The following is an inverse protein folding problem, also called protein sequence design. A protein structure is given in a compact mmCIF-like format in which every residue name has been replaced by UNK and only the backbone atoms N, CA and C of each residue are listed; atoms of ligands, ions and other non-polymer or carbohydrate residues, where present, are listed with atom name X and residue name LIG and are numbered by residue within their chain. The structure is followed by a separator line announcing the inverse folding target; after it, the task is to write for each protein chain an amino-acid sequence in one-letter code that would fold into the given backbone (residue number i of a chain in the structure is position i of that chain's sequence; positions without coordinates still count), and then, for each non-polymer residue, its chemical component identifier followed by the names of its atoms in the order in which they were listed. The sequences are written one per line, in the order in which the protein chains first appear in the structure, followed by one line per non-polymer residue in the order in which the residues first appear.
data_IF_579994668584
#
_entry.id   IF_579994668584
#
_cell.length_a   1.000
_cell.length_b   1.000
_cell.length_c   1.000
_cell.angle_alpha   90.00
_cell.angle_beta   90.00
_cell.angle_gamma   90.00
#
_symmetry.space_group_name_H-M   'P 1'
#
loop_
_entity.id
_entity.type
_entity.pdbx_description
1 polymer ?
#
# COMPACT_ATOMS: atom_id res chain seq x y z
N UNK A 1 -36.85 52.74 -11.33
CA UNK A 1 -36.89 51.09 -12.08
C UNK A 1 -35.39 50.49 -11.36
N UNK A 2 -35.86 49.27 -10.85
CA UNK A 2 -35.32 48.41 -10.11
C UNK A 2 -34.43 47.46 -10.62
N UNK A 3 -32.92 47.34 -9.99
CA UNK A 3 -32.00 46.55 -11.10
C UNK A 3 -31.93 45.19 -9.59
N UNK A 4 -32.20 44.58 -9.87
CA UNK A 4 -32.12 43.33 -9.23
C UNK A 4 -30.51 42.63 -9.67
N UNK A 5 -29.61 42.53 -8.29
CA UNK A 5 -28.65 41.80 -8.32
C UNK A 5 -28.87 40.42 -8.07
N UNK A 6 -28.79 39.62 -9.40
CA UNK A 6 -28.77 38.08 -9.25
C UNK A 6 -27.11 37.68 -8.66
N UNK A 7 -27.36 37.15 -6.95
CA UNK A 7 -26.54 36.21 -6.43
C UNK A 7 -25.25 35.38 -7.84
N UNK A 8 -24.00 35.45 -7.51
CA UNK A 8 -23.19 34.77 -7.59
C UNK A 8 -23.51 32.95 -6.82
N UNK A 9 -23.98 31.88 -7.74
CA UNK A 9 -23.46 30.26 -7.09
C UNK A 9 -22.22 30.36 -6.89
N UNK A 10 -21.51 29.96 -5.51
CA UNK A 10 -20.52 29.55 -5.18
C UNK A 10 -20.49 27.55 -6.07
N UNK A 11 -19.93 27.80 -7.31
CA UNK A 11 -19.51 26.45 -7.64
C UNK A 11 -18.63 25.84 -6.30
N UNK A 12 -18.60 24.83 -6.21
CA UNK A 12 -17.47 23.72 -5.42
C UNK A 12 -16.07 23.44 -6.71
N UNK A 13 -15.32 24.30 -6.25
CA UNK A 13 -14.19 23.73 -6.73
C UNK A 13 -13.84 22.17 -6.88
N UNK A 14 -14.17 21.75 -7.91
CA UNK A 14 -13.72 20.12 -8.03
C UNK A 14 -12.23 19.48 -7.57
N UNK A 15 -11.87 19.68 -6.72
CA UNK A 15 -10.47 19.13 -6.72
C UNK A 15 -9.84 18.37 -7.68
N UNK A 16 -8.34 18.59 -7.79
CA UNK A 16 -8.16 17.86 -8.94
C UNK A 16 -7.33 16.00 -8.40
N UNK A 17 -7.92 15.41 -9.16
CA UNK A 17 -7.62 13.38 -8.92
C UNK A 17 -6.64 13.50 -7.76
N UNK A 18 -4.98 14.09 -8.02
CA UNK A 18 -4.06 13.88 -7.08
C UNK A 18 -4.08 14.34 -5.55
N UNK A 19 -4.90 15.62 -5.56
CA UNK A 19 -5.21 16.62 -4.17
C UNK A 19 -6.69 15.75 -3.41
N UNK A 20 -7.33 14.85 -4.26
CA UNK A 20 -8.34 13.84 -3.08
C UNK A 20 -7.73 12.80 -3.13
N UNK A 21 -6.80 12.08 -3.66
CA UNK A 21 -6.05 11.15 -3.12
C UNK A 21 -5.28 11.33 -1.95
N UNK A 22 -4.48 12.95 -2.30
CA UNK A 22 -3.31 12.53 -0.84
C UNK A 22 -4.21 13.35 0.26
N UNK A 23 -5.66 13.82 0.31
CA UNK A 23 -6.47 13.85 1.20
C UNK A 23 -7.06 12.66 1.66
N UNK A 24 -7.11 11.58 1.05
CA UNK A 24 -7.98 10.53 1.38
C UNK A 24 -6.85 9.31 2.45
N UNK A 25 -5.32 9.59 1.60
CA UNK A 25 -4.37 8.87 1.96
C UNK A 25 -3.89 9.49 3.44
N UNK A 26 -4.22 10.59 3.93
CA UNK A 26 -3.87 11.41 5.33
C UNK A 26 -5.05 11.05 6.15
N UNK A 27 -6.18 10.93 5.88
CA UNK A 27 -7.49 10.81 6.42
C UNK A 27 -7.27 8.95 6.60
N UNK A 28 -7.32 8.52 6.34
CA UNK A 28 -6.40 6.61 6.27
C UNK A 28 -5.59 7.02 7.78
N UNK A 29 -4.39 7.29 6.81
CA UNK A 29 -3.19 7.64 7.73
C UNK A 29 -3.94 7.85 9.53
N UNK A 30 -4.48 8.69 9.59
CA UNK A 30 -4.88 9.23 10.62
C UNK A 30 -6.18 8.71 11.71
N UNK A 31 -7.13 8.05 10.66
CA UNK A 31 -8.43 6.97 11.07
C UNK A 31 -7.29 5.83 12.35
N UNK A 32 -6.50 4.92 11.07
CA UNK A 32 -6.03 3.54 11.53
C UNK A 32 -5.09 4.34 12.77
N UNK A 33 -4.49 5.37 12.87
CA UNK A 33 -3.69 5.43 13.85
C UNK A 33 -4.24 6.33 15.18
N UNK A 34 -5.08 6.28 15.12
CA UNK A 34 -5.90 7.54 16.27
C UNK A 34 -5.64 5.99 17.81
N UNK A 35 -5.63 5.00 17.43
CA UNK A 35 -5.10 4.15 18.55
C UNK A 35 -3.78 3.97 18.61
N UNK A 36 -2.47 5.00 17.97
CA UNK A 36 -1.17 4.74 18.02
C UNK A 36 -0.56 3.43 17.86
N UNK A 37 -1.63 2.21 16.61
CA UNK A 37 -1.43 0.95 16.52
C UNK A 37 -0.13 1.08 16.07
N UNK A 38 -0.12 2.53 14.30
CA UNK A 38 1.13 1.98 14.06
C UNK A 38 2.22 3.34 13.90
N UNK A 39 3.41 3.27 13.52
CA UNK A 39 3.53 4.26 12.98
C UNK A 39 3.31 5.27 12.25
N UNK A 40 2.70 6.64 12.45
CA UNK A 40 1.49 7.61 11.82
C UNK A 40 3.04 8.00 10.70
N UNK A 41 2.56 8.09 9.44
CA UNK A 41 3.51 8.43 8.15
C UNK A 41 3.91 9.56 8.33
N UNK A 42 5.01 10.31 8.00
CA UNK A 42 5.59 11.84 7.91
C UNK A 42 5.34 11.97 6.60
N UNK A 43 5.04 10.73 5.34
CA UNK A 43 4.89 11.45 3.78
C UNK A 43 4.36 10.18 3.31
N UNK A 44 3.86 10.84 1.99
CA UNK A 44 3.16 9.47 0.87
C UNK A 44 3.96 9.45 -0.21
N UNK A 45 4.03 8.82 -0.46
CA UNK A 45 4.23 8.65 -2.04
C UNK A 45 3.90 7.63 -2.83
N UNK A 46 4.17 7.76 -4.37
CA UNK A 46 3.17 6.45 -5.12
C UNK A 46 4.50 6.45 -5.35
N UNK A 47 4.82 4.52 -5.44
CA UNK A 47 5.58 4.05 -5.36
C UNK A 47 5.59 3.01 -6.40
N UNK A 48 5.60 3.07 -7.77
CA UNK A 48 5.51 2.27 -8.80
C UNK A 48 3.90 1.76 -8.89
N UNK A 49 3.61 0.88 -9.70
CA UNK A 49 2.62 0.29 -10.68
C UNK A 49 2.35 -1.55 -9.95
N UNK A 50 0.75 -1.58 -9.45
CA UNK A 50 0.80 -3.69 -9.71
C UNK A 50 0.21 -3.64 -10.42
N UNK A 51 0.32 -4.42 -11.26
CA UNK A 51 -0.62 -5.82 -12.30
C UNK A 51 -1.06 -6.16 -11.45
N UNK A 52 -2.96 -5.68 -11.94
CA UNK A 52 -4.12 -6.10 -11.58
C UNK A 52 -4.27 -7.90 -11.94
N UNK A 53 -4.30 -9.08 -11.94
CA UNK A 53 -5.05 -10.00 -12.41
C UNK A 53 -6.12 -10.92 -11.49
N UNK A 54 -6.91 -10.03 -10.86
CA UNK A 54 -7.82 -10.29 -10.04
C UNK A 54 -7.71 -10.88 -8.89
N UNK A 55 -6.98 -11.19 -8.36
CA UNK A 55 -6.10 -11.17 -7.03
C UNK A 55 -4.91 -10.33 -6.61
N UNK A 56 -4.97 -9.83 -5.35
CA UNK A 56 -3.51 -8.74 -4.58
C UNK A 56 -3.16 -9.39 -3.49
N UNK A 57 -2.09 -9.70 -3.19
CA UNK A 57 -1.54 -10.73 -2.26
C UNK A 57 -0.56 -9.85 -1.18
N UNK A 58 -0.53 -9.45 -0.04
CA UNK A 58 0.65 -8.95 0.82
C UNK A 58 1.21 -10.06 1.80
N UNK A 59 2.38 -10.36 1.16
CA UNK A 59 3.45 -11.16 1.88
C UNK A 59 3.88 -10.84 3.12
N UNK A 60 4.39 -11.46 4.20
CA UNK A 60 5.44 -11.21 5.19
C UNK A 60 5.32 -12.46 6.39
N UNK A 61 5.67 -13.41 6.34
CA UNK A 61 5.46 -14.31 7.16
C UNK A 61 6.33 -15.68 7.64
N UNK A 62 6.81 -16.08 8.54
CA UNK A 62 7.48 -17.46 8.73
C UNK A 62 7.12 -18.11 10.42
N UNK A 63 7.11 -19.41 10.13
CA UNK A 63 8.00 -20.57 10.53
C UNK A 63 6.86 -21.67 8.87
N UNK A 64 5.59 -20.85 9.16
CA UNK A 64 4.72 -21.71 7.89
C UNK A 64 3.92 -20.87 6.79
N UNK A 65 4.62 -19.62 6.80
CA UNK A 65 4.51 -18.58 5.56
C UNK A 65 2.84 -18.22 5.28
N UNK A 66 1.77 -17.40 5.75
CA UNK A 66 0.71 -16.59 5.65
C UNK A 66 0.75 -15.86 4.78
N UNK A 67 -0.15 -15.45 3.56
CA UNK A 67 -0.23 -14.62 2.90
C UNK A 67 -1.87 -14.17 3.06
N UNK A 68 -1.65 -12.64 3.19
CA UNK A 68 -2.90 -11.75 3.00
C UNK A 68 -3.51 -12.24 1.58
N UNK A 69 -4.71 -12.82 1.24
CA UNK A 69 -5.39 -12.79 -0.42
C UNK A 69 -6.21 -12.15 -0.78
N UNK A 70 -6.86 -11.37 -1.39
CA UNK A 70 -7.91 -10.81 -1.82
C UNK A 70 -8.56 -10.91 -3.49
N UNK A 71 -9.46 -12.04 -3.11
CA UNK A 71 -9.87 -12.64 -4.35
C UNK A 71 -11.01 -12.06 -5.35
N UNK A 72 -11.18 -11.80 -6.47
CA UNK A 72 -12.79 -11.22 -7.21
C UNK A 72 -12.41 -9.89 -6.81
N UNK A 73 -11.31 -9.22 -7.32
CA UNK A 73 -10.88 -7.83 -7.90
C UNK A 73 -11.85 -7.26 -9.26
N UNK A 74 -12.54 -6.63 -9.13
CA UNK A 74 -13.39 -5.88 -10.38
C UNK A 74 -12.07 -5.94 -11.48
N UNK A 75 -12.70 -6.38 -12.49
CA UNK A 75 -11.80 -5.98 -13.58
C UNK A 75 -11.55 -4.43 -13.84
N UNK A 76 -10.19 -4.25 -13.26
CA UNK A 76 -9.88 -3.14 -13.64
C UNK A 76 -9.10 -2.35 -14.73
N UNK A 77 -7.89 -1.54 -14.67
CA UNK A 77 -7.09 -1.26 -15.17
C UNK A 77 -5.74 -2.22 -15.23
N UNK A 78 -5.43 -2.81 -16.28
CA UNK A 78 -3.91 -3.91 -16.22
C UNK A 78 -2.93 -3.60 -15.03
N UNK A 79 -2.85 -2.27 -14.83
CA UNK A 79 -2.08 -1.59 -13.44
C UNK A 79 -2.59 -0.83 -12.89
N UNK A 80 -2.20 -0.28 -11.86
CA UNK A 80 -2.87 0.42 -10.61
C UNK A 80 -2.19 0.83 -9.90
N UNK A 81 -1.85 2.51 -9.74
CA UNK A 81 -1.13 2.83 -8.86
C UNK A 81 -0.76 2.94 -7.35
N UNK A 82 0.28 2.57 -6.75
CA UNK A 82 0.64 2.06 -5.14
C UNK A 82 0.92 3.11 -4.44
N UNK A 83 0.35 3.41 -3.62
CA UNK A 83 0.91 4.57 -2.61
C UNK A 83 1.97 4.23 -1.39
N UNK A 84 2.47 4.20 -0.87
CA UNK A 84 3.11 4.30 0.32
C UNK A 84 3.63 5.48 1.40
N UNK A 85 3.19 5.28 2.32
CA UNK A 85 3.07 6.24 3.67
C UNK A 85 4.40 5.35 4.48
N UNK A 86 5.42 6.32 4.75
CA UNK A 86 6.80 6.67 5.13
C UNK A 86 7.06 6.89 6.44
N UNK A 87 8.22 6.65 7.22
CA UNK A 87 8.62 7.37 8.08
C UNK A 87 9.96 7.08 8.25
N UNK A 88 10.76 7.85 9.00
CA UNK A 88 12.24 7.65 9.88
C UNK A 88 12.38 6.36 10.81
N UNK A 89 12.98 5.53 10.42
CA UNK A 89 13.00 5.01 11.18
C UNK A 89 14.64 5.08 12.22
N UNK A 90 14.85 5.44 13.32
CA UNK A 90 15.91 5.38 13.62
C UNK A 90 16.40 4.12 14.39
N UNK A 91 17.03 3.04 13.63
CA UNK A 91 16.88 1.37 14.31
C UNK A 91 18.29 1.14 14.61
N UNK A 92 18.92 1.91 15.78
CA UNK A 92 20.60 1.33 16.13
C UNK A 92 21.26 2.79 15.86
N UNK A 93 22.73 2.49 15.98
CA UNK A 93 23.30 3.40 15.76
C UNK A 93 23.90 4.46 14.22
N UNK A 94 22.57 3.49 13.23
CA UNK A 94 23.03 3.74 11.98
C UNK A 94 22.31 5.28 11.81
N UNK A 95 22.43 5.57 10.31
CA UNK A 95 21.68 7.04 9.76
C UNK A 95 20.07 6.48 9.86
N UNK A 96 19.22 7.30 10.23
CA UNK A 96 17.46 7.14 9.64
C UNK A 96 17.71 6.59 8.71
N UNK A 97 16.76 5.42 8.45
CA UNK A 97 15.93 5.03 7.28
C UNK A 97 14.89 5.19 7.23
N UNK A 98 14.38 5.39 5.95
CA UNK A 98 12.81 5.26 5.39
C UNK A 98 12.30 4.00 5.38
N UNK A 99 11.30 3.99 6.19
CA UNK A 99 10.38 2.63 6.38
C UNK A 99 8.72 2.50 5.82
N UNK A 100 8.30 1.58 5.78
CA UNK A 100 6.73 1.76 5.36
C UNK A 100 5.62 1.47 6.48
N UNK A 101 5.12 2.58 6.71
CA UNK A 101 3.84 1.61 7.94
C UNK A 101 2.40 1.77 7.49
N UNK A 102 2.44 2.35 6.14
CA UNK A 102 1.21 2.14 5.17
C UNK A 102 1.27 1.73 3.81
N UNK A 103 0.48 1.09 3.35
CA UNK A 103 0.54 0.96 1.75
C UNK A 103 -0.90 0.62 1.56
N UNK A 104 -1.63 1.38 0.30
CA UNK A 104 -2.57 1.69 -0.43
C UNK A 104 -2.71 1.98 -1.85
N UNK A 105 -4.03 0.35 -1.99
CA UNK A 105 -4.32 0.39 -3.39
C UNK A 105 -5.25 0.42 -4.04
N UNK A 106 -5.62 1.90 -4.52
CA UNK A 106 -6.60 2.26 -4.89
C UNK A 106 -7.10 1.83 -6.07
N UNK A 107 -8.13 0.91 -6.04
CA UNK A 107 -8.95 0.23 -7.21
C UNK A 107 -9.84 1.17 -7.84
N UNK A 108 -10.13 2.15 -7.47
CA UNK A 108 -11.15 2.99 -8.17
C UNK A 108 -10.98 4.49 -7.72
N UNK A 109 -11.25 5.67 -8.63
CA UNK A 109 -11.89 7.39 -8.09
C UNK A 109 -11.23 7.31 -6.79
N UNK A 110 -10.97 8.39 -6.56
CA UNK A 110 -10.83 8.71 -4.87
C UNK A 110 -12.60 9.37 -4.50
N UNK A 111 -13.36 10.03 -5.37
CA UNK A 111 -14.90 10.02 -4.52
C UNK A 111 -15.64 8.84 -4.66
N UNK A 112 -15.41 7.66 -5.38
CA UNK A 112 -15.69 6.51 -4.84
C UNK A 112 -15.29 5.99 -3.42
N UNK A 113 -14.09 6.03 -3.46
CA UNK A 113 -13.35 5.73 -1.96
C UNK A 113 -13.72 6.46 -0.94
N UNK A 114 -13.78 7.34 -1.52
CA UNK A 114 -14.51 8.52 -0.12
C UNK A 114 -16.08 8.04 0.33
N UNK A 115 -16.81 7.94 -0.59
CA UNK A 115 -18.24 7.13 -0.38
C UNK A 115 -17.96 6.07 0.29
N UNK A 116 -16.95 5.01 0.02
CA UNK A 116 -17.18 3.51 0.82
C UNK A 116 -16.72 3.41 2.39
N UNK A 117 -17.68 2.42 2.84
CA UNK A 117 -17.53 2.16 4.04
C UNK A 117 -16.20 1.26 4.66
N UNK A 118 -15.45 1.19 5.28
CA UNK A 118 -13.94 0.61 5.32
C UNK A 118 -14.55 -0.29 6.54
N UNK A 119 -13.60 -1.58 6.18
CA UNK A 119 -13.90 -2.57 7.13
C UNK A 119 -12.44 -2.86 8.00
N UNK A 120 -12.63 -3.67 8.48
CA UNK A 120 -11.43 -4.99 8.71
C UNK A 120 -11.27 -5.47 8.04
N UNK A 121 -10.49 -5.91 7.28
CA UNK A 121 -10.56 -6.76 5.83
C UNK A 121 -10.41 -8.02 6.32
N UNK A 122 -9.91 -8.70 7.57
CA UNK A 122 -10.12 -9.73 8.37
C UNK A 122 -9.34 -10.07 9.46
N UNK A 123 -9.99 -9.96 10.66
CA UNK A 123 -9.32 -9.61 12.30
C UNK A 123 -8.57 -11.37 12.09
N UNK A 124 -7.55 -11.38 12.83
CA UNK A 124 -6.57 -12.42 13.53
C UNK A 124 -5.71 -12.83 12.42
N UNK A 125 -5.27 -12.33 11.96
CA UNK A 125 -4.07 -12.90 11.26
C UNK A 125 -3.17 -12.07 11.12
N UNK A 126 -2.09 -12.35 12.08
CA UNK A 126 -0.32 -11.62 12.41
C UNK A 126 -0.09 -12.87 10.83
N UNK A 127 0.88 -11.81 10.34
CA UNK A 127 2.10 -12.48 9.43
C UNK A 127 3.37 -11.61 9.57
N UNK A 128 4.57 -11.90 9.84
CA UNK A 128 5.83 -11.47 10.68
C UNK A 128 7.07 -11.25 9.21
N UNK A 129 7.28 -10.56 9.08
CA UNK A 129 7.64 -9.70 8.23
C UNK A 129 8.67 -11.32 7.24
N UNK A 130 8.86 -10.98 5.84
CA UNK A 130 10.39 -11.86 5.33
C UNK A 130 11.49 -11.22 5.64
N UNK A 131 12.01 -11.17 6.70
CA UNK A 131 13.56 -10.49 7.18
C UNK A 131 13.58 -9.35 7.48
N UNK A 132 12.28 -8.53 7.65
CA UNK A 132 12.40 -7.05 7.79
C UNK A 132 11.38 -6.33 6.71
N UNK A 133 11.10 -7.25 5.73
CA UNK A 133 10.52 -7.01 4.10
C UNK A 133 9.06 -7.08 4.19
N UNK A 134 8.33 -6.38 3.71
CA UNK A 134 6.93 -6.72 3.18
C UNK A 134 6.96 -6.72 1.48
N UNK A 135 5.78 -7.49 0.95
CA UNK A 135 5.64 -7.66 -0.33
C UNK A 135 4.55 -7.58 -1.22
N UNK A 136 3.98 -6.57 -1.78
CA UNK A 136 2.74 -6.28 -2.28
C UNK A 136 2.96 -7.04 -3.64
N UNK A 137 2.21 -7.59 -4.49
CA UNK A 137 2.13 -8.36 -5.46
C UNK A 137 0.70 -9.21 -6.01
N UNK A 138 0.36 -9.44 -6.83
CA UNK A 138 -0.53 -10.46 -7.78
C UNK A 138 -0.61 -11.66 -8.59
N UNK A 139 -1.38 -12.03 -8.78
CA UNK A 139 -1.45 -13.00 -9.37
C UNK A 139 -1.17 -12.70 -10.72
N UNK A 140 -0.20 -13.87 -11.01
CA UNK A 140 0.38 -15.26 -11.25
C UNK A 140 1.06 -15.30 -10.07
N UNK A 141 1.75 -14.31 -9.19
CA UNK A 141 2.91 -14.32 -8.63
C UNK A 141 2.61 -14.59 -7.33
N UNK A 142 3.45 -15.90 -6.79
CA UNK A 142 3.69 -16.04 -5.68
C UNK A 142 5.06 -15.90 -5.10
N UNK A 143 5.45 -15.34 -4.31
CA UNK A 143 7.02 -15.22 -3.60
C UNK A 143 7.01 -16.68 -3.43
N UNK A 144 6.72 -17.58 -3.15
CA UNK A 144 6.92 -18.67 -2.05
C UNK A 144 6.57 -20.28 -3.25
N UNK A 145 5.93 -20.03 -4.29
CA UNK A 145 5.61 -21.08 -4.60
C UNK A 145 5.74 -21.12 -6.43
N UNK A 146 6.58 -20.07 -6.99
CA UNK A 146 6.59 -19.71 -8.16
C UNK A 146 7.59 -20.75 -8.52
N UNK A 147 7.37 -21.83 -9.88
CA UNK A 147 8.00 -23.28 -10.37
C UNK A 147 9.30 -22.30 -10.84
N UNK A 148 10.55 -22.40 -10.57
CA UNK A 148 11.84 -22.71 -11.79
C UNK A 148 11.67 -20.89 -11.44
N UNK A 149 11.15 -20.54 -10.49
CA UNK A 149 12.01 -18.90 -9.90
C UNK A 149 12.51 -19.14 -8.87
N UNK A 150 13.73 -18.54 -8.67
CA UNK A 150 14.79 -18.44 -6.70
C UNK A 150 13.80 -16.96 -6.23
N UNK A 151 12.82 -17.25 -5.56
CA UNK A 151 11.85 -16.35 -4.46
C UNK A 151 13.21 -16.09 -3.46
N UNK A 152 14.20 -16.93 -3.07
CA UNK A 152 15.60 -15.75 -1.84
C UNK A 152 16.09 -15.05 -3.32
N UNK A 153 16.59 -15.25 -4.55
CA UNK A 153 17.50 -14.73 -5.10
C UNK A 153 17.17 -13.23 -5.25
N UNK A 154 15.44 -13.10 -5.84
CA UNK A 154 14.44 -11.95 -5.64
C UNK A 154 14.85 -10.80 -4.46
N UNK A 155 14.63 -12.05 -3.19
CA UNK A 155 14.31 -10.85 -1.51
C UNK A 155 15.94 -10.71 -1.52
N UNK A 156 16.75 -11.27 -2.37
CA UNK A 156 17.96 -10.88 -2.12
C UNK A 156 18.45 -9.70 -3.26
N UNK A 157 17.87 -9.75 -3.71
CA UNK A 157 18.24 -8.45 -5.01
C UNK A 157 17.12 -7.03 -4.57
N UNK A 158 15.77 -7.20 -4.08
CA UNK A 158 15.65 -6.45 -3.23
C UNK A 158 15.98 -5.97 -2.42
N UNK A 159 16.88 -6.66 -1.04
CA UNK A 159 17.38 -5.83 0.01
C UNK A 159 18.65 -5.36 -0.66
N UNK A 160 19.07 -5.59 -2.05
CA UNK A 160 20.10 -4.64 -2.19
C UNK A 160 20.12 -3.83 -2.54
N UNK A 161 18.99 -3.70 -3.68
CA UNK A 161 18.22 -2.12 -3.98
C UNK A 161 17.70 -1.68 -2.88
N UNK A 162 17.23 -1.83 -1.74
CA UNK A 162 16.91 -1.00 -0.74
C UNK A 162 18.06 -0.37 0.44
N UNK A 163 18.89 -1.34 0.45
CA UNK A 163 20.23 -1.17 1.52
C UNK A 163 20.75 -0.19 0.17
N UNK A 164 21.22 0.14 -0.95
CA UNK A 164 21.90 1.05 -1.58
C UNK A 164 20.96 1.94 -1.70
N UNK A 165 19.45 2.31 -1.70
CA UNK A 165 18.76 3.67 -1.39
C UNK A 165 19.03 4.34 0.13
N UNK A 166 18.98 3.30 1.16
CA UNK A 166 19.33 3.46 2.50
C UNK A 166 20.74 4.22 2.88
N UNK A 167 21.81 3.57 2.77
CA UNK A 167 23.17 4.37 2.33
C UNK A 167 22.86 5.80 1.71
N UNK A 168 22.35 5.83 1.13
CA UNK A 168 22.27 7.34 0.40
C UNK A 168 20.96 7.98 1.01
N UNK A 169 20.25 7.90 1.76
CA UNK A 169 19.24 8.32 2.21
C UNK A 169 18.10 8.65 1.96
N UNK A 170 17.68 7.60 1.13
CA UNK A 170 16.66 8.14 0.20
C UNK A 170 15.50 8.01 0.99
N UNK A 171 14.62 9.16 0.83
CA UNK A 171 13.11 8.95 1.30
C UNK A 171 11.99 8.18 0.81
N UNK A 172 12.09 7.91 -0.40
CA UNK A 172 11.08 6.44 -0.87
C UNK A 172 11.99 5.13 -1.48
N UNK A 173 12.17 4.83 -0.29
CA UNK A 173 12.93 3.28 0.11
C UNK A 173 11.81 2.18 -0.25
N UNK A 174 12.03 1.69 -1.44
CA UNK A 174 11.50 0.32 -1.71
C UNK A 174 12.27 -0.48 -3.40
N UNK A 175 12.22 -1.69 -3.37
CA UNK A 175 12.67 -2.40 -5.03
C UNK A 175 10.91 -2.78 -5.62
N UNK A 176 11.07 -2.74 -6.79
CA UNK A 176 10.36 -3.59 -7.77
C UNK A 176 11.04 -4.31 -8.41
N UNK A 177 10.44 -5.71 -8.46
CA UNK A 177 11.03 -6.95 -8.88
C UNK A 177 9.80 -6.93 -9.97
N UNK A 178 10.33 -6.88 -11.20
CA UNK A 178 9.72 -7.06 -12.82
C UNK A 178 10.06 -9.16 -13.09
N UNK A 179 8.91 -9.38 -13.18
CA UNK A 179 8.62 -10.82 -12.78
C UNK A 179 8.43 -11.98 -14.43
N UNK A 180 7.11 -11.52 -14.56
CA UNK A 180 6.89 -11.70 -16.03
C UNK A 180 6.76 -10.38 -16.74
N UNK A 181 7.81 -9.82 -17.63
CA UNK A 181 7.29 -9.11 -18.72
C UNK A 181 6.67 -9.01 -19.38
N UNK A 182 6.22 -9.97 -20.00
CA UNK A 182 5.15 -10.27 -20.80
C UNK A 182 3.74 -10.28 -20.95
N UNK A 183 3.20 -10.74 -19.39
CA UNK A 183 2.32 -10.37 -18.62
C UNK A 183 1.90 -9.14 -17.52
N UNK A 184 3.00 -8.51 -17.29
CA UNK A 184 3.16 -7.68 -16.31
C UNK A 184 3.21 -7.38 -15.28
N UNK A 185 3.56 -9.00 -14.92
CA UNK A 185 3.39 -9.33 -13.18
C UNK A 185 4.58 -9.18 -12.42
N UNK A 186 4.81 -7.88 -11.36
CA UNK A 186 5.64 -7.39 -10.62
C UNK A 186 5.27 -7.34 -9.38
N UNK A 187 6.07 -7.71 -8.05
CA UNK A 187 6.28 -7.12 -6.98
C UNK A 187 7.15 -6.16 -6.08
N UNK A 188 6.77 -5.38 -5.67
CA UNK A 188 7.11 -4.10 -4.53
C UNK A 188 7.52 -4.82 -3.06
N UNK A 189 8.75 -4.86 -2.94
CA UNK A 189 9.33 -4.81 -1.62
C UNK A 189 9.51 -3.59 -0.90
N UNK A 190 9.05 -3.47 0.50
CA UNK A 190 9.12 -2.39 1.59
C UNK A 190 9.32 -2.68 2.43
N UNK A 191 10.54 -1.88 3.00
CA UNK A 191 11.42 -2.36 4.22
C UNK A 191 10.41 -1.85 5.33
N UNK A 192 10.06 -2.55 6.49
CA UNK A 192 8.93 -2.04 7.36
C UNK A 192 9.67 -2.14 8.95
N UNK A 193 9.28 -1.86 9.69
CA UNK A 193 9.65 -1.99 11.34
C UNK A 193 9.13 -2.77 12.25
N UNK A 194 7.25 -2.43 12.25
CA UNK A 194 6.77 -3.37 12.86
C UNK A 194 6.61 -4.90 12.67
N UNK A 195 6.29 -5.54 13.61
CA UNK A 195 6.40 -6.90 13.50
C UNK A 195 5.10 -7.77 13.24
N UNK A 196 4.08 -6.73 13.34
CA UNK A 196 2.82 -7.60 12.67
C UNK A 196 2.33 -6.24 11.46
N UNK A 197 1.11 -7.03 11.49
CA UNK A 197 0.56 -5.88 10.16
C UNK A 197 -1.24 -6.23 10.06
N UNK A 198 -1.67 -5.47 10.01
CA UNK A 198 -3.48 -5.47 9.27
C UNK A 198 -3.81 -5.06 7.75
N UNK A 199 -4.93 -5.93 6.75
CA UNK A 199 -5.42 -5.16 6.06
C UNK A 199 -6.74 -4.90 6.01
N UNK A 200 -6.96 -3.92 5.04
CA UNK A 200 -8.46 -3.04 5.38
C UNK A 200 -8.75 -2.81 4.04
N UNK A 201 -10.36 -2.79 3.69
CA UNK A 201 -10.74 -2.95 2.68
C UNK A 201 -11.87 -1.39 2.62
N UNK A 202 -11.92 -0.83 1.52
CA UNK A 202 -12.98 0.10 1.34
C UNK A 202 -14.12 -0.28 0.76
N UNK A 203 -14.93 -0.61 1.07
CA UNK A 203 -16.08 -1.40 0.31
C UNK A 203 -17.58 -0.56 -0.24
N UNK A 204 -18.26 -0.69 -1.46
CA UNK A 204 -19.42 0.51 -1.69
C UNK A 204 -20.53 -0.24 -0.95
N UNK A 205 -21.78 -0.13 -1.11
CA UNK A 205 -22.97 -0.66 -0.48
C UNK A 205 -23.31 -2.14 -0.98
N UNK A 206 -22.62 -2.67 -2.24
CA UNK A 206 -22.86 -3.87 -2.80
C UNK A 206 -21.82 -4.75 -2.22
N UNK A 207 -20.98 -4.78 -1.60
CA UNK A 207 -19.79 -5.62 -1.63
C UNK A 207 -18.42 -5.04 -2.20
N UNK A 208 -18.78 -4.54 -3.22
CA UNK A 208 -17.55 -3.82 -3.92
C UNK A 208 -16.71 -3.52 -3.80
N UNK A 209 -15.00 -3.59 -3.63
CA UNK A 209 -13.96 -3.56 -3.10
C UNK A 209 -13.48 -2.24 -3.74
N UNK A 210 -13.44 -1.28 -3.41
CA UNK A 210 -12.58 0.06 -4.27
C UNK A 210 -11.69 0.57 -3.50
N UNK A 211 -10.84 0.07 -2.45
CA UNK A 211 -9.39 0.58 -2.52
C UNK A 211 -9.17 -0.62 -1.40
N UNK A 212 -7.98 -0.52 -0.93
CA UNK A 212 -7.37 -1.92 -0.13
C UNK A 212 -5.94 -1.43 0.67
N UNK A 213 -5.63 -1.05 2.08
CA UNK A 213 -4.79 -0.70 2.76
C UNK A 213 -4.14 -1.56 3.87
N UNK A 214 -2.78 -1.59 3.92
CA UNK A 214 -2.34 -2.44 4.77
C UNK A 214 -1.24 -1.64 5.33
N UNK A 215 -0.84 -2.00 7.05
CA UNK A 215 -0.30 -1.10 7.49
C UNK A 215 0.28 -2.15 8.03
N UNK A 216 2.06 -1.81 8.88
CA UNK A 216 2.87 -2.34 9.57
C UNK A 216 2.53 -1.94 11.02
N UNK A 217 2.66 -2.55 11.88
CA UNK A 217 2.64 -1.62 13.70
C UNK A 217 3.50 -3.21 14.59
N UNK A 218 3.80 -2.57 15.93
CA UNK A 218 4.22 -3.32 16.56
C UNK A 218 3.20 -3.18 17.59
N UNK A 219 3.07 -4.38 18.70
CA UNK A 219 2.57 -4.20 20.12
C UNK A 219 3.47 -4.23 20.96
N UNK A 220 3.28 -3.16 22.01
CA UNK A 220 4.01 -2.49 22.72
C UNK A 220 4.00 -3.55 23.70
#
# INVERSE_FOLDING_TARGET
MLIAMTAAEDSPVSATPTAAMDALLWRWADHVNRNGVMARPEWFACVGELALAGQVTWYGMATNAGRWVHENLLPGPGRVPVYAGFHWSEAGDGPAEARVSMVVLPLADPARIIAAEWDEGYGGYEPAPVDGYAVLCSEPFDPVSIRGRDAEADLREAKRIIAAGADEGRRVNYAEIVIDPDRGGNALFFPVDGEERDGYEALEEDGTVVCLAFISYDFD
#
